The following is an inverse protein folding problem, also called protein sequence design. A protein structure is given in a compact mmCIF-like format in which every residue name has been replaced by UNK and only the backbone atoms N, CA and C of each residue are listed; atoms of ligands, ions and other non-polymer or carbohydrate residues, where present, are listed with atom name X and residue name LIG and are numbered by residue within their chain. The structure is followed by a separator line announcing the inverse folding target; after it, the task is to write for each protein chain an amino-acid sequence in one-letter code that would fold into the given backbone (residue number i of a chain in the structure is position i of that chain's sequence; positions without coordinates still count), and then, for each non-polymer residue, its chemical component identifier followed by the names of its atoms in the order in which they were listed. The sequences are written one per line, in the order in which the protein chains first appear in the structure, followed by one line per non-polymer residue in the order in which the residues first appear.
data_IF_963675459718
#
_entry.id   IF_963675459718
#
_cell.length_a   1.000
_cell.length_b   1.000
_cell.length_c   1.000
_cell.angle_alpha   90.00
_cell.angle_beta   90.00
_cell.angle_gamma   90.00
#
_symmetry.space_group_name_H-M   'P 1'
#
loop_
_entity.id
_entity.type
_entity.pdbx_description
1 polymer ?
#
# COMPACT_ATOMS: atom_id res chain seq x y z
N UNK A 1 -15.94 2.57 7.93
CA UNK A 1 -15.14 2.42 6.79
C UNK A 1 -13.99 2.87 7.64
N UNK A 2 -12.62 2.01 6.76
CA UNK A 2 -11.14 1.99 7.79
C UNK A 2 -10.30 3.26 7.02
N UNK A 3 -9.27 3.65 7.64
CA UNK A 3 -8.34 5.10 7.55
C UNK A 3 -7.24 4.37 7.03
N UNK A 4 -6.64 5.62 5.88
CA UNK A 4 -5.66 5.30 4.77
C UNK A 4 -4.63 5.90 5.83
N UNK A 5 -3.52 4.74 6.28
CA UNK A 5 -2.23 5.75 6.36
C UNK A 5 -0.95 5.57 5.21
N UNK A 6 -0.32 6.52 5.14
CA UNK A 6 -0.06 6.38 4.15
C UNK A 6 1.60 6.58 4.54
N UNK A 7 2.55 5.36 4.45
CA UNK A 7 4.12 6.11 4.94
C UNK A 7 5.10 5.23 4.02
N UNK A 8 6.50 5.86 4.29
CA UNK A 8 7.59 5.74 3.65
C UNK A 8 7.57 4.01 3.19
N UNK A 9 8.85 3.41 2.44
CA UNK A 9 9.61 2.40 2.77
C UNK A 9 10.36 2.23 3.87
N UNK A 10 9.91 0.75 4.33
CA UNK A 10 11.05 0.77 5.74
C UNK A 10 10.46 1.08 6.75
N UNK A 11 8.88 2.16 6.69
CA UNK A 11 8.57 2.64 7.95
C UNK A 11 8.01 1.64 9.20
N UNK A 12 8.24 0.19 8.66
CA UNK A 12 7.54 -0.40 9.74
C UNK A 12 6.01 -0.70 9.64
N UNK A 13 5.89 -0.85 8.30
CA UNK A 13 4.08 -0.68 8.31
C UNK A 13 3.81 -2.16 8.26
N UNK A 14 4.69 -3.62 7.48
CA UNK A 14 4.61 -4.98 7.92
C UNK A 14 4.86 -5.40 8.95
N UNK A 15 5.64 -4.55 9.54
CA UNK A 15 5.38 -5.03 11.63
C UNK A 15 4.09 -4.19 12.02
N UNK A 16 3.57 -3.37 11.86
CA UNK A 16 2.19 -2.96 12.32
C UNK A 16 1.55 -3.87 11.61
N UNK A 17 0.93 -4.07 10.89
CA UNK A 17 -0.05 -5.47 10.10
C UNK A 17 0.35 -6.88 10.73
N UNK A 18 1.74 -7.22 10.98
CA UNK A 18 1.64 -8.29 11.64
C UNK A 18 1.27 -8.17 13.36
N UNK A 19 1.90 -7.07 14.52
CA UNK A 19 1.62 -6.66 15.15
C UNK A 19 0.23 -6.75 15.91
N UNK A 20 -1.14 -5.98 15.29
CA UNK A 20 -2.30 -5.55 15.37
C UNK A 20 -3.43 -6.13 14.44
N UNK A 21 -4.33 -6.87 14.86
CA UNK A 21 -5.28 -7.17 14.45
C UNK A 21 -6.10 -6.36 13.40
N UNK A 22 -6.90 -6.65 12.57
CA UNK A 22 -7.68 -5.73 11.53
C UNK A 22 -6.29 -4.67 10.87
N UNK A 23 -5.66 -4.65 10.67
CA UNK A 23 -4.85 -4.04 9.63
C UNK A 23 -4.51 -4.58 8.56
N UNK A 24 -4.60 -4.01 7.59
CA UNK A 24 -4.00 -4.30 6.05
C UNK A 24 -2.79 -3.53 5.73
N UNK A 25 -1.24 -4.30 5.30
CA UNK A 25 -0.45 -3.59 5.03
C UNK A 25 -0.75 -4.16 3.00
N UNK A 26 -0.84 -2.73 2.50
CA UNK A 26 -1.05 -3.09 1.29
C UNK A 26 0.11 -2.66 -0.07
N UNK A 27 0.39 -3.49 0.17
CA UNK A 27 1.84 -3.13 -0.58
C UNK A 27 1.42 -3.02 -2.13
N UNK A 28 1.74 -2.17 -2.93
CA UNK A 28 1.59 -1.52 -4.65
C UNK A 28 2.11 -2.32 -5.17
N UNK A 29 3.59 -3.07 -4.88
CA UNK A 29 4.52 -3.90 -5.74
C UNK A 29 3.45 -5.25 -6.69
N UNK A 30 2.67 -5.76 -5.81
CA UNK A 30 1.96 -6.68 -6.87
C UNK A 30 0.69 -6.13 -7.73
N UNK A 31 0.10 -5.01 -7.22
CA UNK A 31 -0.54 -4.26 -8.45
C UNK A 31 0.16 -3.86 -9.61
N UNK A 32 1.19 -3.12 -9.63
CA UNK A 32 1.87 -2.89 -10.16
C UNK A 32 2.76 -3.56 -11.38
N UNK A 33 2.85 -5.03 -10.93
CA UNK A 33 3.43 -5.89 -12.15
C UNK A 33 2.53 -7.34 -12.07
N UNK A 34 3.05 -8.13 -13.40
CA UNK A 34 2.11 -9.21 -13.05
C UNK A 34 2.84 -10.07 -12.70
N UNK A 35 2.67 -10.93 -11.38
CA UNK A 35 2.93 -11.39 -10.54
C UNK A 35 3.07 -13.44 -10.87
N UNK A 36 4.04 -13.71 -10.48
CA UNK A 36 4.33 -15.65 -10.81
C UNK A 36 3.65 -16.03 -9.21
N UNK A 37 2.64 -16.95 -9.51
CA UNK A 37 1.80 -17.49 -8.42
C UNK A 37 2.53 -18.24 -7.68
N UNK A 38 3.60 -18.98 -8.22
CA UNK A 38 4.53 -20.20 -7.99
C UNK A 38 6.10 -19.28 -6.60
N UNK A 39 6.12 -18.30 -7.33
CA UNK A 39 7.26 -17.62 -5.82
C UNK A 39 6.59 -16.59 -5.30
N UNK A 40 7.26 -16.53 -3.85
CA UNK A 40 6.85 -15.80 -2.91
C UNK A 40 7.35 -14.21 -3.74
N UNK A 41 6.38 -12.78 -2.88
CA UNK A 41 6.47 -11.68 -3.60
C UNK A 41 7.63 -10.69 -3.52
N UNK A 42 8.01 -11.25 -1.84
CA UNK A 42 10.00 -10.55 -1.66
C UNK A 42 10.94 -11.35 -2.66
N UNK A 43 10.74 -12.82 -3.19
CA UNK A 43 12.19 -12.78 -4.24
C UNK A 43 11.26 -12.71 -5.85
N UNK A 44 10.16 -11.90 -5.49
CA UNK A 44 10.08 -11.58 -7.13
C UNK A 44 10.71 -10.31 -7.21
N UNK A 45 11.02 -9.43 -6.35
CA UNK A 45 11.43 -8.00 -6.24
C UNK A 45 12.84 -8.20 -6.49
N UNK A 46 13.07 -6.78 -7.09
CA UNK A 46 14.60 -6.87 -8.11
C UNK A 46 15.13 -7.83 -9.34
N UNK A 47 14.05 -8.91 -9.79
CA UNK A 47 13.90 -9.03 -10.95
C UNK A 47 12.87 -8.64 -12.11
N UNK A 48 13.49 -8.58 -13.11
CA UNK A 48 12.71 -7.95 -14.43
C UNK A 48 11.46 -8.91 -14.34
N UNK A 49 10.00 -7.53 -14.36
CA UNK A 49 8.84 -8.00 -14.13
C UNK A 49 8.07 -7.23 -15.13
N UNK A 50 7.32 -7.91 -15.89
CA UNK A 50 6.10 -7.78 -16.50
C UNK A 50 5.10 -6.34 -15.97
N UNK A 51 4.97 -5.17 -16.36
CA UNK A 51 3.85 -4.46 -15.83
C UNK A 51 2.87 -4.63 -16.22
N UNK A 52 1.66 -5.00 -14.98
CA UNK A 52 0.52 -5.03 -15.24
C UNK A 52 -0.86 -3.92 -15.88
N UNK A 53 -1.38 -4.39 -17.37
CA UNK A 53 -2.06 -3.18 -18.12
C UNK A 53 -3.17 -2.85 -17.09
N UNK A 54 -3.26 -2.95 -16.10
CA UNK A 54 -4.84 -2.76 -15.25
C UNK A 54 -3.72 -1.49 -14.17
N UNK A 55 -2.78 -1.31 -14.23
CA UNK A 55 -2.11 -0.20 -12.97
C UNK A 55 -2.59 1.27 -13.49
N UNK A 56 -2.72 2.23 -13.09
CA UNK A 56 -2.65 1.99 -11.40
C UNK A 56 -4.24 1.70 -10.55
N UNK A 57 -5.04 1.28 -11.18
CA UNK A 57 -6.69 0.98 -11.41
C UNK A 57 -7.14 -0.08 -10.63
N UNK A 58 -5.51 -0.75 -10.14
CA UNK A 58 -6.07 -2.64 -9.89
C UNK A 58 -6.17 -1.53 -8.34
N UNK A 59 -4.98 -1.26 -7.83
CA UNK A 59 -4.38 -0.96 -7.01
C UNK A 59 -5.35 -0.14 -6.04
N UNK A 60 -6.44 0.87 -6.79
CA UNK A 60 -6.98 1.75 -6.17
C UNK A 60 -8.56 0.82 -5.89
N UNK A 61 -9.01 0.13 -6.58
CA UNK A 61 -9.68 -0.58 -6.33
C UNK A 61 -9.69 -1.68 -5.12
N UNK A 62 -8.47 -2.19 -5.38
CA UNK A 62 -8.33 -3.09 -3.75
C UNK A 62 -7.75 -2.03 -2.41
N UNK A 63 -7.05 -0.77 -2.54
CA UNK A 63 -7.60 0.01 -1.30
C UNK A 63 -9.08 0.30 -1.27
N UNK A 64 -9.92 0.73 -2.02
CA UNK A 64 -11.07 0.85 -2.09
C UNK A 64 -12.10 -0.54 -1.29
N UNK A 65 -11.59 -1.66 -1.85
CA UNK A 65 -12.05 -2.81 -1.16
C UNK A 65 -11.31 -3.18 0.56
N UNK A 66 -10.24 -2.82 0.85
CA UNK A 66 -9.86 -2.91 1.54
C UNK A 66 -10.25 -2.13 3.12
N UNK A 67 -10.26 -0.75 2.64
CA UNK A 67 -11.26 0.14 4.00
C UNK A 67 -12.65 -0.05 4.11
N UNK A 68 -12.92 -1.18 3.30
CA UNK A 68 -14.27 -1.73 4.00
C UNK A 68 -14.21 -2.61 4.63
N UNK A 69 -13.09 -3.37 4.86
CA UNK A 69 -12.97 -4.57 5.29
C UNK A 69 -12.20 -4.97 6.85
N UNK A 70 -10.99 -3.81 6.96
CA UNK A 70 -10.58 -3.50 7.54
C UNK A 70 -10.48 -2.08 8.76
N UNK A 71 -9.82 -2.05 9.77
CA UNK A 71 -9.73 -0.76 10.56
C UNK A 71 -8.46 0.63 10.01
N UNK A 72 -7.50 -0.05 9.33
CA UNK A 72 -6.36 0.53 8.89
C UNK A 72 -5.90 -0.31 7.40
N UNK A 73 -5.90 0.36 6.29
CA UNK A 73 -5.04 0.39 5.32
C UNK A 73 -3.85 1.32 5.04
N UNK A 74 -2.66 0.55 5.46
CA UNK A 74 -1.51 0.92 5.33
C UNK A 74 -1.08 0.63 3.94
N UNK A 75 -0.60 2.24 3.09
CA UNK A 75 -0.69 2.32 1.88
C UNK A 75 1.23 2.75 1.55
N UNK A 76 1.77 2.52 0.08
CA UNK A 76 3.11 3.28 0.35
C UNK A 76 2.99 4.59 -0.26
N UNK A 77 3.87 5.68 0.59
CA UNK A 77 3.56 7.35 0.29
C UNK A 77 4.28 7.33 -1.13
N UNK A 78 3.48 7.92 -2.26
CA UNK A 78 4.07 8.31 -3.39
C UNK A 78 3.05 9.36 -3.90
N UNK A 79 3.46 10.20 -4.40
CA UNK A 79 2.56 11.04 -4.76
C UNK A 79 0.98 11.10 -5.89
N UNK A 80 2.10 10.05 -6.33
CA UNK A 80 0.80 9.75 -7.61
C UNK A 80 -0.18 9.36 -6.87
N UNK A 81 -0.51 8.55 -5.78
CA UNK A 81 -1.36 7.87 -4.91
C UNK A 81 -2.38 9.09 -4.45
N UNK A 82 -2.10 10.10 -3.89
CA UNK A 82 -2.38 11.40 -3.48
C UNK A 82 -3.47 12.40 -4.14
N UNK A 83 -2.88 12.34 -5.21
CA UNK A 83 -3.41 13.04 -6.63
C UNK A 83 -4.93 12.44 -7.12
N UNK A 84 -5.06 10.74 -6.22
CA UNK A 84 -6.06 10.04 -6.99
C UNK A 84 -7.16 10.58 -5.95
N UNK A 85 -6.48 9.99 -4.69
CA UNK A 85 -7.53 10.22 -3.42
C UNK A 85 -8.28 11.57 -3.33
N UNK A 86 -7.33 12.40 -3.24
CA UNK A 86 -7.65 14.20 -3.47
C UNK A 86 -8.78 14.39 -4.39
N UNK A 87 -8.39 13.65 -5.91
CA UNK A 87 -9.66 14.08 -7.01
C UNK A 87 -10.95 13.40 -6.37
N UNK A 88 -10.87 11.79 -5.64
CA UNK A 88 -12.04 11.55 -5.37
C UNK A 88 -12.63 11.38 -3.94
N UNK A 89 -12.25 12.85 -3.08
CA UNK A 89 -12.28 12.81 -2.09
C UNK A 89 -12.26 11.93 -0.68
N UNK A 90 -10.88 10.98 -0.88
CA UNK A 90 -10.71 10.16 -0.15
C UNK A 90 -9.96 10.58 0.56
N UNK A 91 -9.69 10.45 2.28
CA UNK A 91 -9.07 10.88 3.11
C UNK A 91 -8.21 9.97 3.90
N UNK A 92 -7.29 10.81 4.08
CA UNK A 92 -5.81 9.97 4.26
C UNK A 92 -4.86 10.92 5.17
N UNK A 93 -4.32 9.66 6.24
CA UNK A 93 -2.97 10.36 6.75
C UNK A 93 -1.39 9.54 6.72
N UNK A 94 -0.70 11.55 6.39
CA UNK A 94 0.62 10.79 6.28
C UNK A 94 1.18 10.35 7.37
N UNK A 95 2.24 9.43 7.21
CA UNK A 95 2.97 9.00 8.65
C UNK A 95 4.72 9.17 7.93
N UNK A 96 4.78 10.43 8.80
CA UNK A 96 6.11 10.78 8.49
C UNK A 96 7.20 9.87 9.37
N UNK A 97 8.60 9.96 9.14
CA UNK A 97 9.62 9.83 10.32
C UNK A 97 9.77 10.54 11.27
N UNK A 98 9.68 10.66 12.73
CA UNK A 98 10.56 11.69 13.57
C UNK A 98 11.73 12.07 12.86
N UNK A 99 12.21 12.86 12.80
CA UNK A 99 14.07 12.87 12.14
C UNK A 99 14.92 13.35 13.30
N UNK A 100 13.98 13.49 14.75
CA UNK A 100 14.83 13.88 15.99
C UNK A 100 15.03 12.57 16.85
N UNK A 101 14.33 11.57 16.35
CA UNK A 101 14.68 10.26 17.02
C UNK A 101 15.53 8.98 16.47
N UNK A 102 16.40 9.29 15.38
CA UNK A 102 17.29 8.02 14.80
C UNK A 102 18.31 7.63 15.29
#
# INVERSE_FOLDING_TARGET
MGIIIAGFATCGKSILGKKYNNIKDLESSPYKNIMKNDIPVEKQKGTKRELNPLRPQNYYDAINEAVKKYDVVLVQLKPEHFDYFDKHNIKYSIAYPNINNW
#
